data_IF_099545581605
#
_entry.id   IF_099545581605
#
_cell.length_a   1.000
_cell.length_b   1.000
_cell.length_c   1.000
_cell.angle_alpha   90.00
_cell.angle_beta   90.00
_cell.angle_gamma   90.00
#
_symmetry.space_group_name_H-M   'P 1'
#
loop_
_entity.id
_entity.type
_entity.pdbx_description
1 polymer ?
#
# COMPACT_ATOMS: atom_id res chain seq x y z
N UNK A 1 -12.23 0.62 7.67
CA UNK A 1 -10.91 0.71 8.11
C UNK A 1 -10.42 1.58 8.87
N UNK A 2 -10.35 3.27 8.11
CA UNK A 2 -9.63 4.01 8.89
C UNK A 2 -10.01 4.57 10.60
N UNK A 3 -11.28 4.83 10.38
CA UNK A 3 -12.07 4.36 12.14
C UNK A 3 -11.73 3.37 13.04
N UNK A 4 -10.59 2.08 12.37
CA UNK A 4 -10.42 1.32 13.10
C UNK A 4 -9.53 1.47 13.91
N UNK A 5 -8.40 1.91 12.45
CA UNK A 5 -6.72 2.44 12.71
C UNK A 5 -7.20 3.47 13.43
N UNK A 6 -7.72 4.24 14.17
CA UNK A 6 -7.61 5.54 14.55
C UNK A 6 -8.08 4.77 16.29
N UNK A 7 -8.79 3.65 16.29
CA UNK A 7 -8.73 3.09 17.62
C UNK A 7 -7.88 2.07 18.23
N UNK A 8 -7.61 0.92 17.21
CA UNK A 8 -7.13 0.36 17.64
C UNK A 8 -5.26 0.23 17.66
N UNK A 9 -4.83 1.95 16.90
CA UNK A 9 -3.88 2.65 16.86
C UNK A 9 -2.82 1.78 15.75
N UNK A 10 -2.63 0.62 15.60
CA UNK A 10 -1.78 -0.52 14.85
C UNK A 10 -2.60 -1.78 14.67
N UNK A 11 -2.49 -2.01 13.12
CA UNK A 11 -2.85 -3.21 13.54
C UNK A 11 -1.23 -4.68 13.27
N UNK A 12 -1.95 -5.80 13.43
CA UNK A 12 -1.00 -6.96 13.72
C UNK A 12 -0.72 -7.25 11.88
N UNK A 13 0.61 -7.92 11.74
CA UNK A 13 1.13 -8.50 10.13
C UNK A 13 0.37 -9.19 9.41
N UNK A 14 -0.18 -10.56 10.02
CA UNK A 14 -1.67 -10.78 9.40
C UNK A 14 -2.62 -9.96 9.05
N UNK A 15 -3.34 -9.11 9.74
CA UNK A 15 -4.13 -7.94 9.74
C UNK A 15 -3.63 -7.30 8.55
N UNK A 16 -3.02 -6.44 8.65
CA UNK A 16 -2.51 -5.69 7.88
C UNK A 16 -2.22 -5.99 6.50
N UNK A 17 -1.87 -7.23 6.16
CA UNK A 17 -1.45 -8.18 5.25
C UNK A 17 -2.89 -8.90 4.28
N UNK A 18 -3.93 -9.10 4.63
CA UNK A 18 -5.51 -9.09 4.56
C UNK A 18 -5.93 -7.53 3.87
N UNK A 19 -5.61 -6.73 4.71
CA UNK A 19 -6.39 -5.31 3.93
C UNK A 19 -5.60 -4.93 3.00
N UNK A 20 -4.25 -5.07 3.02
CA UNK A 20 -3.36 -4.61 2.06
C UNK A 20 -3.33 -5.28 0.98
N UNK A 21 -3.83 -6.48 1.01
CA UNK A 21 -3.93 -7.59 -0.54
C UNK A 21 -5.45 -7.20 -1.34
N UNK A 22 -6.10 -6.90 -0.22
CA UNK A 22 -7.58 -6.35 -0.82
C UNK A 22 -7.19 -4.98 -1.61
N UNK A 23 -6.44 -3.75 -1.22
CA UNK A 23 -6.46 -2.77 -1.81
C UNK A 23 -5.26 -2.82 -2.87
N UNK A 24 -4.19 -3.89 -2.82
CA UNK A 24 -3.58 -4.14 -4.28
C UNK A 24 -4.63 -5.18 -5.53
N UNK A 25 -5.56 -5.89 -4.80
CA UNK A 25 -6.40 -6.33 -5.34
C UNK A 25 -7.54 -5.11 -6.01
N UNK A 26 -7.97 -4.41 -5.86
CA UNK A 26 -8.53 -3.74 -6.34
C UNK A 26 -8.01 -2.98 -7.49
N UNK A 27 -6.94 -1.91 -6.85
CA UNK A 27 -5.85 -1.34 -7.58
C UNK A 27 -5.07 -1.89 -8.65
N UNK A 28 -5.35 -3.10 -8.28
CA UNK A 28 -4.98 -3.94 -9.84
C UNK A 28 -5.58 -4.09 -10.72
N UNK A 29 -7.10 -3.99 -10.38
CA UNK A 29 -8.08 -4.52 -11.35
C UNK A 29 -8.82 -2.55 -11.89
N UNK A 30 -8.32 -1.92 -11.21
CA UNK A 30 -8.92 -1.03 -12.25
C UNK A 30 -7.32 -0.29 -12.99
N UNK A 31 -6.05 -0.86 -13.03
CA UNK A 31 -5.24 -0.83 -13.97
C UNK A 31 -5.77 -1.22 -14.96
N UNK A 32 -5.85 -2.51 -14.91
CA UNK A 32 -6.93 -3.19 -16.05
C UNK A 32 -7.31 -2.52 -17.47
N UNK A 33 -8.49 -1.89 -16.59
CA UNK A 33 -9.34 -1.29 -16.63
C UNK A 33 -9.18 -0.09 -17.16
N UNK A 34 -7.31 0.48 -17.26
CA UNK A 34 -6.94 1.80 -17.37
C UNK A 34 -7.52 2.83 -16.65
N UNK A 35 -7.77 2.31 -15.93
CA UNK A 35 -8.56 3.71 -14.46
C UNK A 35 -7.41 3.93 -13.21
N UNK A 36 -7.04 5.12 -12.81
CA UNK A 36 -6.65 5.39 -12.30
C UNK A 36 -7.14 6.37 -10.69
N UNK A 37 -6.70 5.15 -9.51
CA UNK A 37 -8.18 5.79 -8.75
C UNK A 37 -7.83 6.56 -8.20
N UNK A 38 -6.33 7.55 -7.82
CA UNK A 38 -6.32 9.19 -7.71
C UNK A 38 -6.34 9.48 -6.58
N UNK A 39 -7.26 8.91 -5.39
CA UNK A 39 -7.93 9.35 -3.97
C UNK A 39 -8.22 8.36 -2.86
N UNK A 40 -6.86 8.03 -3.07
CA UNK A 40 -6.43 6.73 -1.79
C UNK A 40 -6.18 7.76 -0.56
N UNK A 41 -5.53 9.01 -0.97
CA UNK A 41 -5.13 9.77 -0.23
C UNK A 41 -4.60 11.59 -0.74
N UNK A 42 -6.01 12.19 -0.97
CA UNK A 42 -6.01 13.29 -1.60
C UNK A 42 -4.86 14.04 -1.46
N UNK A 43 -4.22 14.08 0.24
CA UNK A 43 -3.77 15.25 0.25
C UNK A 43 -2.28 15.03 0.06
N UNK A 44 -1.78 13.39 -0.01
CA UNK A 44 -0.47 12.68 -0.31
C UNK A 44 -0.37 12.91 -1.61
N UNK A 45 -0.90 13.15 -2.46
CA UNK A 45 -1.68 13.03 -4.19
C UNK A 45 -0.73 14.19 -4.55
N UNK A 46 -1.14 15.61 -4.07
CA UNK A 46 -1.22 16.56 -4.38
C UNK A 46 0.37 17.27 -4.15
N UNK A 47 1.07 16.45 -3.50
CA UNK A 47 2.44 16.72 -3.34
C UNK A 47 3.21 16.18 -3.97
N UNK A 48 3.04 15.75 -5.06
CA UNK A 48 3.82 14.63 -5.51
C UNK A 48 4.23 15.68 -7.07
N UNK A 49 5.81 16.02 -6.40
CA UNK A 49 5.63 17.48 -7.76
C UNK A 49 5.88 16.68 -9.23
N UNK A 50 5.30 15.32 -9.34
CA UNK A 50 4.98 14.01 -11.01
C UNK A 50 3.69 14.33 -11.05
N UNK A 51 2.75 14.62 -10.16
CA UNK A 51 1.28 14.83 -10.53
C UNK A 51 1.17 15.69 -10.96
N UNK A 52 1.72 16.87 -10.76
CA UNK A 52 1.51 18.08 -11.77
C UNK A 52 2.34 17.86 -13.46
N UNK A 53 2.64 16.76 -13.26
CA UNK A 53 3.63 16.76 -14.97
C UNK A 53 2.35 16.45 -15.79
N UNK A 54 1.51 15.67 -15.56
CA UNK A 54 0.73 15.08 -16.07
C UNK A 54 1.30 14.33 -17.16
N UNK A 55 1.94 13.10 -16.82
CA UNK A 55 2.73 12.49 -17.20
C UNK A 55 2.54 10.97 -17.19
N UNK A 56 2.84 10.03 -17.70
CA UNK A 56 2.16 8.64 -17.30
C UNK A 56 2.51 7.93 -15.90
N UNK A 57 3.50 8.54 -15.79
CA UNK A 57 3.68 8.82 -13.97
C UNK A 57 2.29 8.12 -13.03
N UNK A 58 1.49 8.65 -13.72
CA UNK A 58 0.27 8.58 -12.82
C UNK A 58 -0.24 6.92 -12.26
N UNK A 59 0.04 6.04 -12.99
CA UNK A 59 -0.47 4.70 -12.95
C UNK A 59 0.96 4.23 -11.71
N UNK A 60 1.95 4.96 -11.07
CA UNK A 60 2.77 4.52 -9.76
C UNK A 60 2.68 5.51 -8.92
N UNK A 61 1.41 6.18 -8.80
CA UNK A 61 0.81 6.86 -7.51
C UNK A 61 0.02 6.15 -6.43
N UNK A 62 -1.22 5.59 -7.47
CA UNK A 62 -2.00 4.53 -6.83
C UNK A 62 -1.22 3.17 -5.60
N UNK A 63 0.11 2.96 -6.51
CA UNK A 63 0.93 1.92 -5.33
C UNK A 63 1.72 2.77 -4.25
N UNK A 64 2.40 3.88 -4.56
CA UNK A 64 2.82 4.65 -3.43
C UNK A 64 2.09 4.88 -2.53
N UNK A 65 0.80 5.77 -2.98
CA UNK A 65 -0.84 5.16 -2.11
C UNK A 65 -0.99 4.36 -0.79
N UNK A 66 -0.78 3.41 -1.93
CA UNK A 66 -0.83 1.64 -1.23
C UNK A 66 0.45 1.65 0.17
N UNK A 67 1.42 1.54 -0.65
CA UNK A 67 2.79 1.92 0.64
C UNK A 67 2.63 3.07 1.82
N UNK A 68 1.99 4.03 1.74
CA UNK A 68 1.50 4.77 2.59
C UNK A 68 0.56 4.60 3.72
N UNK A 69 -0.50 3.70 3.13
CA UNK A 69 -1.17 3.42 4.06
C UNK A 69 -0.93 2.15 4.39
N UNK A 70 -0.61 1.61 4.19
CA UNK A 70 0.42 -0.35 4.77
C UNK A 70 1.30 0.54 5.70
N UNK A 71 1.91 1.48 5.41
CA UNK A 71 3.11 2.36 6.40
C UNK A 71 1.90 2.74 7.78
N UNK A 72 1.14 3.35 7.45
CA UNK A 72 -0.09 3.87 8.72
C UNK A 72 -0.62 2.59 9.07
N UNK A 73 -0.86 1.08 8.73
CA UNK A 73 -1.75 0.44 9.02
C UNK A 73 -0.98 -0.44 10.12
N UNK A 74 0.51 -0.22 9.82
CA UNK A 74 1.85 -1.55 10.46
C UNK A 74 2.24 -0.17 11.70
N UNK A 75 2.19 0.83 11.30
CA UNK A 75 3.43 1.37 12.91
C UNK A 75 2.17 2.33 13.62
N UNK A 76 0.93 2.97 12.76
CA UNK A 76 0.00 3.53 13.61
C UNK A 76 0.37 4.92 13.76
N UNK A 77 1.58 5.63 12.72
CA UNK A 77 1.59 6.72 12.69
C UNK A 77 0.94 8.10 12.25
N UNK A 78 1.00 9.12 12.72
CA UNK A 78 -0.20 10.36 11.84
C UNK A 78 0.52 10.33 10.64
N UNK A 79 -0.34 10.97 9.14
CA UNK A 79 0.43 10.77 8.17
C UNK A 79 1.27 12.44 8.75
N UNK A 80 0.97 13.30 9.17
CA UNK A 80 1.71 14.25 9.36
C UNK A 80 3.32 14.03 9.71
N UNK A 81 3.87 12.82 10.30
CA UNK A 81 5.23 12.19 11.07
C UNK A 81 6.07 11.21 9.88
N UNK A 82 4.90 10.42 8.89
CA UNK A 82 4.85 9.98 7.77
C UNK A 82 5.49 10.88 6.64
N UNK A 83 4.86 11.90 6.21
CA UNK A 83 5.22 13.02 5.13
C UNK A 83 6.87 12.91 5.37
N UNK A 84 7.30 13.57 6.75
CA UNK A 84 8.43 13.85 6.36
C UNK A 84 9.39 12.91 6.13
N UNK A 85 9.21 11.60 6.85
CA UNK A 85 10.11 10.86 6.63
C UNK A 85 10.21 9.70 5.36
N UNK A 86 8.56 9.94 4.59
CA UNK A 86 8.58 9.09 3.10
C UNK A 86 8.83 10.25 2.01
N UNK A 87 8.76 11.69 2.11
CA UNK A 87 9.09 12.81 1.12
C UNK A 87 10.35 13.14 1.20
N UNK A 88 10.88 13.59 2.21
CA UNK A 88 12.52 14.29 2.21
C UNK A 88 13.51 13.04 2.92
N UNK A 89 13.11 12.06 3.73
CA UNK A 89 14.21 11.16 4.67
C UNK A 89 14.67 9.91 3.46
N UNK A 90 15.87 9.72 3.87
CA UNK A 90 15.51 7.88 3.45
C UNK A 90 14.66 7.05 4.58
N UNK A 91 13.55 6.25 3.86
CA UNK A 91 12.74 5.68 4.96
C UNK A 91 13.53 4.82 5.72
N UNK A 92 13.29 5.64 7.31
CA UNK A 92 13.55 5.16 8.34
C UNK A 92 12.23 3.85 8.91
N UNK A 93 12.43 2.83 9.03
CA UNK A 93 11.64 1.68 9.54
C UNK A 93 12.14 1.29 10.92
N UNK A 94 11.06 1.01 12.08
CA UNK A 94 11.89 1.01 13.89
C UNK A 94 12.26 -0.20 13.30
N UNK A 95 13.52 -0.44 14.99
CA UNK A 95 14.10 -1.25 14.66
C UNK A 95 13.12 -2.45 15.26
N UNK A 96 13.45 -4.08 14.87
CA UNK A 96 12.71 -5.05 15.26
C UNK A 96 11.29 -5.12 14.32
N UNK A 97 11.49 -4.38 12.66
CA UNK A 97 10.36 -4.40 11.39
C UNK A 97 10.76 -5.96 11.16
N UNK A 98 9.76 -6.95 10.51
CA UNK A 98 9.81 -7.79 9.62
C UNK A 98 10.81 -7.44 8.40
N UNK A 99 11.36 -8.64 7.63
CA UNK A 99 12.05 -8.54 6.71
C UNK A 99 10.82 -8.27 5.56
N UNK A 100 9.94 -9.53 5.59
CA UNK A 100 8.22 -8.91 4.58
C UNK A 100 7.82 -7.67 4.60
N UNK A 101 8.02 -7.08 6.03
CA UNK A 101 7.09 -5.55 5.72
C UNK A 101 8.23 -4.69 5.14
N UNK A 102 9.42 -4.73 5.49
CA UNK A 102 10.59 -4.02 4.86
C UNK A 102 10.64 -3.63 3.33
N UNK A 103 10.42 -5.49 2.89
CA UNK A 103 10.97 -5.61 1.65
C UNK A 103 9.84 -4.91 0.79
N UNK A 104 8.20 -5.05 1.53
CA UNK A 104 7.33 -4.70 0.77
C UNK A 104 7.30 -3.13 0.71
N UNK A 105 7.55 -2.37 2.01
CA UNK A 105 7.47 -1.37 1.89
C UNK A 105 8.59 0.05 1.26
N UNK A 106 9.73 -0.97 1.37
CA UNK A 106 10.74 -0.45 0.08
C UNK A 106 10.64 -0.33 -1.04
N UNK A 107 9.77 -1.51 -1.79
CA UNK A 107 9.51 -1.06 -3.17
C UNK A 107 7.95 -0.66 -3.26
N UNK A 108 7.33 -0.38 -2.28
CA UNK A 108 6.50 0.69 -3.01
C UNK A 108 6.38 2.06 -2.46
N UNK A 109 6.86 2.33 -1.18
CA UNK A 109 7.42 3.48 -1.12
C UNK A 109 8.86 3.87 -1.80
N UNK A 110 9.47 3.26 -2.99
CA UNK A 110 10.68 3.91 -3.65
C UNK A 110 10.09 4.91 -4.30
N UNK A 111 11.05 5.70 -4.32
CA UNK A 111 11.34 7.32 -4.47
C UNK A 111 11.27 7.60 -5.81
N UNK A 112 11.96 6.67 -6.97
CA UNK A 112 12.10 6.90 -8.12
C UNK A 112 10.85 5.95 -8.92
N UNK A 113 10.12 6.41 -9.36
CA UNK A 113 8.76 5.59 -9.49
C UNK A 113 9.50 4.72 -11.06
N UNK A 114 10.42 4.81 -11.59
CA UNK A 114 10.58 3.59 -12.48
C UNK A 114 11.47 2.29 -11.81
N UNK A 115 11.89 2.67 -11.15
CA UNK A 115 12.12 1.58 -9.68
C UNK A 115 11.30 0.94 -9.19
N UNK A 116 10.31 1.69 -8.54
CA UNK A 116 9.31 1.08 -7.83
C UNK A 116 9.24 -0.29 -8.07
N UNK A 117 8.31 -1.08 -7.03
CA UNK A 117 8.16 -2.39 -7.09
C UNK A 117 6.93 -2.97 -8.48
N UNK A 118 6.72 -1.71 -9.42
CA UNK A 118 5.26 -1.80 -10.37
C UNK A 118 5.48 -1.21 -11.24
N UNK A 119 6.49 -1.85 -12.27
CA UNK A 119 6.88 -0.72 -13.61
C UNK A 119 5.85 -1.39 -14.98
N UNK A 120 5.15 -0.77 -15.18
CA UNK A 120 4.24 -0.52 -16.52
C UNK A 120 3.36 -1.73 -17.07
N UNK A 121 3.79 -3.16 -16.60
CA UNK A 121 2.91 -4.00 -17.49
C UNK A 121 2.52 -5.42 -16.43
N UNK A 122 2.97 -5.48 -15.68
CA UNK A 122 2.86 -6.48 -14.39
C UNK A 122 2.45 -6.70 -12.51
N UNK A 123 1.88 -5.40 -13.07
CA UNK A 123 2.17 -4.45 -11.79
C UNK A 123 1.28 -5.61 -10.49
N UNK A 124 0.20 -6.27 -10.89
CA UNK A 124 -0.38 -7.49 -10.00
C UNK A 124 0.80 -8.57 -9.76
N UNK A 125 1.40 -9.25 -10.98
CA UNK A 125 2.58 -10.26 -10.46
C UNK A 125 3.60 -9.59 -9.79
N UNK A 126 3.57 -8.64 -9.97
CA UNK A 126 5.06 -8.19 -8.86
C UNK A 126 4.81 -8.03 -7.44
N UNK A 127 3.81 -7.28 -7.48
CA UNK A 127 3.23 -7.22 -6.18
C UNK A 127 2.46 -8.11 -5.14
N UNK A 128 2.00 -9.08 -6.27
CA UNK A 128 1.54 -10.57 -5.60
C UNK A 128 2.84 -11.18 -4.92
N UNK A 129 4.54 -10.42 -5.87
CA UNK A 129 5.60 -11.64 -5.41
C UNK A 129 6.17 -11.38 -3.93
N UNK A 130 6.84 -10.52 -3.56
CA UNK A 130 6.94 -10.55 -2.16
C UNK A 130 6.46 -11.15 -1.48
N UNK A 131 7.28 -11.61 -0.16
CA UNK A 131 7.11 -13.26 0.72
C UNK A 131 6.17 -12.41 1.73
N UNK A 132 6.08 -11.05 1.85
CA UNK A 132 4.75 -10.72 2.67
C UNK A 132 2.99 -11.07 2.03
N UNK A 133 2.96 -11.31 0.55
CA UNK A 133 2.03 -12.26 0.64
C UNK A 133 1.69 -13.60 0.29
N UNK A 134 2.61 -14.20 0.30
CA UNK A 134 2.89 -15.88 0.17
C UNK A 134 1.85 -16.63 0.88
N UNK A 135 1.43 -16.11 2.29
CA UNK A 135 0.18 -16.77 2.80
C UNK A 135 -1.14 -16.97 2.53
N UNK A 136 -1.74 -15.55 1.58
CA UNK A 136 -2.76 -15.52 0.91
C UNK A 136 -2.60 -16.07 -0.64
N UNK A 137 -4.24 -16.79 -0.17
CA UNK A 137 -4.40 -17.86 -1.83
C UNK A 137 -5.68 -15.92 -2.08
N UNK A 138 -4.87 -15.64 -3.51
CA UNK A 138 -5.57 -14.66 -3.76
C UNK A 138 -6.81 -14.88 -4.83
N UNK A 139 -7.25 -16.36 -4.97
CA UNK A 139 -8.40 -16.88 -5.46
C UNK A 139 -9.55 -16.62 -4.74
N UNK A 140 -8.93 -17.27 -3.11
CA UNK A 140 -9.92 -16.68 -1.79
C UNK A 140 -10.10 -15.68 -1.57
N UNK A 141 -9.52 -14.73 -2.23
CA UNK A 141 -8.91 -13.22 -1.28
C UNK A 141 -10.58 -12.90 -2.57
N UNK A 142 -10.28 -13.26 -3.99
CA UNK A 142 -10.93 -12.60 -4.76
C UNK A 142 -12.51 -13.17 -4.59
N UNK A 143 -12.64 -14.43 -4.26
CA UNK A 143 -14.19 -14.62 -4.08
C UNK A 143 -14.94 -14.84 -2.87
N UNK A 144 -14.35 -13.80 -2.18
CA UNK A 144 -14.44 -13.98 -0.30
C UNK A 144 -14.49 -14.87 0.01
N UNK A 145 -13.59 -15.75 -0.13
CA UNK A 145 -13.57 -17.13 0.79
C UNK A 145 -12.70 -16.91 1.70
N UNK A 146 -11.81 -16.05 1.95
CA UNK A 146 -11.44 -15.83 3.21
C UNK A 146 -12.23 -14.50 4.32
N UNK A 147 -11.96 -15.36 5.31
CA UNK A 147 -12.82 -14.82 6.53
C UNK A 147 -12.34 -13.26 7.12
N UNK A 148 -12.76 -11.99 6.72
CA UNK A 148 -12.18 -11.07 7.19
C UNK A 148 -11.81 -11.15 8.59
N UNK A 149 -10.35 -10.66 9.17
CA UNK A 149 -9.89 -10.87 10.29
C UNK A 149 -10.76 -10.06 11.35
N UNK A 150 -11.54 -9.11 10.59
CA UNK A 150 -12.66 -8.43 11.93
C UNK A 150 -13.91 -8.62 11.54
N UNK A 151 -15.09 -8.70 12.19
CA UNK A 151 -16.52 -8.81 12.31
C UNK A 151 -16.88 -7.66 12.86
N UNK A 152 -16.91 -6.67 12.14
CA UNK A 152 -18.04 -5.63 12.54
C UNK A 152 -18.89 -5.58 13.82
N UNK A 153 -19.87 -6.81 13.21
CA UNK A 153 -21.22 -6.95 14.47
C UNK A 153 -21.54 -8.02 15.17
N UNK A 154 -20.20 -8.21 15.86
CA UNK A 154 -19.89 -9.31 16.95
C UNK A 154 -19.23 -7.92 18.31
#
# INVERSE_FOLDING_TARGET
LFYHLQRDHRFSEPRSRFYTAEMASAIGYLYLLNIVYRDLKPETVLLDSEVLKKQPCDRTVDWWCLGTVFYEIIYGLNVSEMYDSILHRPLSLPVGTSSVVCDMLMGLLQKDQHRRLVSYTYAQLKVKKPNFFSPINWDDLYYRRITPPYNPNV
#
